data_IF_110264481479
#
_entry.id   IF_110264481479
#
_cell.length_a   1.000
_cell.length_b   1.000
_cell.length_c   1.000
_cell.angle_alpha   90.00
_cell.angle_beta   90.00
_cell.angle_gamma   90.00
#
_symmetry.space_group_name_H-M   'P 1'
#
loop_
_entity.id
_entity.type
_entity.pdbx_description
1 polymer ?
#
# COMPACT_ATOMS: atom_id res chain seq x y z
N UNK A 1 -15.01 -4.84 -73.47
CA UNK A 1 -14.83 -4.56 -72.18
C UNK A 1 -15.54 -5.02 -71.32
N UNK A 2 -15.28 -6.07 -70.63
CA UNK A 2 -15.65 -7.12 -69.70
C UNK A 2 -15.45 -7.07 -68.22
N UNK A 3 -16.41 -6.56 -67.47
CA UNK A 3 -16.64 -6.74 -65.96
C UNK A 3 -16.59 -8.01 -65.64
N UNK A 4 -15.59 -8.15 -64.52
CA UNK A 4 -15.56 -9.67 -63.90
C UNK A 4 -16.05 -9.37 -62.60
N UNK A 5 -16.62 -10.52 -61.83
CA UNK A 5 -17.51 -9.82 -60.61
C UNK A 5 -16.57 -10.73 -59.53
N UNK A 6 -15.96 -9.34 -58.80
CA UNK A 6 -15.01 -9.62 -57.45
C UNK A 6 -15.92 -10.21 -56.33
N UNK A 7 -16.19 -11.89 -56.42
CA UNK A 7 -16.74 -12.50 -55.41
C UNK A 7 -15.45 -12.28 -54.18
N UNK A 8 -15.82 -11.06 -53.27
CA UNK A 8 -14.88 -11.02 -52.08
C UNK A 8 -15.40 -12.24 -50.91
N UNK A 9 -14.85 -13.26 -51.27
CA UNK A 9 -15.13 -14.18 -49.44
C UNK A 9 -14.46 -13.03 -48.18
N UNK A 10 -15.96 -12.85 -48.07
CA UNK A 10 -15.76 -11.94 -46.43
C UNK A 10 -15.42 -13.13 -44.95
N UNK A 11 -14.00 -13.86 -45.61
CA UNK A 11 -13.44 -14.56 -43.58
C UNK A 11 -13.66 -13.62 -43.19
N UNK A 12 -15.06 -14.29 -42.25
CA UNK A 12 -15.33 -13.09 -40.99
C UNK A 12 -14.04 -14.11 -39.91
N UNK A 13 -13.14 -13.29 -40.12
CA UNK A 13 -11.98 -13.17 -38.76
C UNK A 13 -12.83 -12.96 -37.43
N UNK A 14 -13.49 -14.50 -36.88
CA UNK A 14 -13.45 -14.67 -35.62
C UNK A 14 -12.22 -14.16 -34.71
N UNK A 15 -11.98 -13.18 -34.23
CA UNK A 15 -11.03 -12.97 -33.10
C UNK A 15 -11.78 -13.17 -31.70
N UNK A 16 -10.80 -14.98 -31.69
CA UNK A 16 -10.98 -15.01 -30.41
C UNK A 16 -11.02 -13.93 -29.41
N UNK A 17 -11.60 -13.26 -28.89
CA UNK A 17 -11.79 -12.60 -27.93
C UNK A 17 -11.47 -13.73 -26.43
N UNK A 18 -10.02 -13.40 -25.67
CA UNK A 18 -9.98 -13.88 -24.40
C UNK A 18 -10.74 -13.48 -23.66
N UNK A 19 -11.39 -13.92 -22.41
CA UNK A 19 -11.88 -13.59 -21.30
C UNK A 19 -11.29 -12.18 -20.71
N UNK A 20 -11.82 -11.43 -20.82
CA UNK A 20 -10.99 -10.13 -19.98
C UNK A 20 -10.38 -10.60 -18.56
N UNK A 21 -9.60 -10.98 -18.18
CA UNK A 21 -9.18 -11.16 -16.62
C UNK A 21 -9.89 -10.43 -15.45
N UNK A 22 -10.32 -10.65 -14.85
CA UNK A 22 -11.09 -9.90 -13.99
C UNK A 22 -9.33 -8.81 -13.43
N UNK A 23 -10.19 -7.82 -12.62
CA UNK A 23 -8.57 -6.92 -12.62
C UNK A 23 -8.51 -7.24 -11.22
N UNK A 24 -6.84 -7.52 -11.10
CA UNK A 24 -6.71 -7.66 -9.60
C UNK A 24 -7.09 -7.26 -8.20
N UNK A 25 -7.50 -8.16 -7.55
CA UNK A 25 -7.72 -7.48 -6.51
C UNK A 25 -6.83 -6.95 -5.41
N UNK A 26 -6.72 -5.47 -5.19
CA UNK A 26 -6.11 -4.59 -4.42
C UNK A 26 -6.15 -5.03 -2.98
N UNK A 27 -5.24 -5.15 -2.57
CA UNK A 27 -5.54 -4.97 -0.79
C UNK A 27 -5.56 -3.52 -0.43
N UNK A 28 -6.83 -3.33 0.20
CA UNK A 28 -7.04 -1.77 0.70
C UNK A 28 -7.50 -2.47 2.06
N UNK A 29 -6.66 -1.70 2.83
CA UNK A 29 -7.42 -1.48 4.65
C UNK A 29 -7.52 -0.30 4.83
N UNK A 30 -9.31 0.20 4.92
CA UNK A 30 -9.52 1.29 5.89
C UNK A 30 -9.13 1.94 7.15
N UNK A 31 -8.41 3.44 6.86
CA UNK A 31 -8.07 3.75 8.09
C UNK A 31 -8.80 4.00 9.20
N UNK A 32 -8.63 4.00 10.55
CA UNK A 32 -9.45 3.58 11.90
C UNK A 32 -8.64 4.17 12.88
N UNK A 33 -9.36 5.38 13.37
CA UNK A 33 -8.92 6.22 14.16
C UNK A 33 -7.51 7.24 13.82
N UNK A 34 -6.86 7.53 14.58
CA UNK A 34 -5.19 7.73 14.78
C UNK A 34 -4.17 6.95 13.87
N UNK A 35 -4.54 5.71 13.44
CA UNK A 35 -3.67 4.76 13.03
C UNK A 35 -2.81 5.02 11.61
N UNK A 36 -3.14 5.86 11.18
CA UNK A 36 -2.63 6.35 10.03
C UNK A 36 -1.34 5.65 9.50
N UNK A 37 0.15 5.49 10.05
CA UNK A 37 1.17 4.92 9.44
C UNK A 37 1.44 3.55 9.44
N UNK A 38 -0.25 2.96 10.25
CA UNK A 38 -0.19 1.54 10.63
C UNK A 38 -0.98 1.03 9.29
N UNK A 39 -1.84 1.67 8.87
CA UNK A 39 -2.42 1.66 7.52
C UNK A 39 -2.04 2.25 6.47
N UNK A 40 -1.30 2.86 6.24
CA UNK A 40 -0.28 3.70 4.86
C UNK A 40 0.95 2.03 5.08
N UNK A 41 1.17 1.73 6.13
CA UNK A 41 2.16 0.65 5.71
C UNK A 41 2.16 -0.82 5.08
N UNK A 42 0.34 -1.29 5.72
CA UNK A 42 -0.09 -2.50 5.55
C UNK A 42 -0.83 -2.38 3.98
N UNK A 43 -0.84 -1.14 3.55
CA UNK A 43 -1.47 -0.81 2.35
C UNK A 43 -0.46 -0.95 1.32
N UNK A 44 0.66 -0.19 1.90
CA UNK A 44 2.04 -0.26 0.82
C UNK A 44 2.42 -1.41 0.43
N UNK A 45 2.30 -2.21 1.59
CA UNK A 45 3.10 -3.59 1.62
C UNK A 45 1.65 -4.83 0.80
N UNK A 46 0.78 -4.44 0.91
CA UNK A 46 -0.48 -5.02 0.21
C UNK A 46 -0.96 -6.53 1.04
N UNK A 47 -1.05 -6.25 2.18
CA UNK A 47 -0.51 -7.46 3.70
C UNK A 47 -1.10 -6.54 5.16
N UNK A 48 -2.16 -7.29 5.42
CA UNK A 48 -3.09 -7.12 6.57
C UNK A 48 -1.68 -7.63 7.20
N UNK A 49 -1.01 -8.06 7.71
CA UNK A 49 -0.53 -9.21 8.36
C UNK A 49 1.15 -8.05 8.64
N UNK A 50 1.32 -7.00 7.95
CA UNK A 50 2.66 -6.75 7.59
C UNK A 50 3.12 -5.95 9.03
N UNK A 51 2.22 -5.18 9.37
CA UNK A 51 2.59 -4.74 10.70
C UNK A 51 1.10 -4.31 11.44
N UNK A 52 1.30 -4.64 12.91
CA UNK A 52 0.64 -4.48 13.95
C UNK A 52 0.52 -3.00 14.59
N UNK A 53 -0.34 -2.72 15.54
CA UNK A 53 -0.49 -1.57 16.30
C UNK A 53 0.67 -2.11 17.29
N UNK A 54 0.71 -3.12 17.43
CA UNK A 54 1.50 -3.34 19.11
C UNK A 54 3.36 -3.05 18.46
N UNK A 55 3.63 -4.00 17.18
CA UNK A 55 5.19 -3.46 16.53
C UNK A 55 5.30 -2.15 16.41
N UNK A 56 4.09 -1.41 15.72
CA UNK A 56 4.47 0.03 15.77
C UNK A 56 4.49 0.74 17.00
N UNK A 57 4.24 0.37 17.94
CA UNK A 57 4.15 0.62 19.70
C UNK A 57 5.24 0.52 19.98
N UNK A 58 5.87 -0.89 19.72
CA UNK A 58 6.83 -0.98 20.27
C UNK A 58 8.44 -0.46 19.79
N UNK A 59 8.43 -0.12 18.29
CA UNK A 59 9.18 0.85 17.89
C UNK A 59 9.23 2.27 17.84
N UNK A 60 7.71 3.08 18.52
CA UNK A 60 8.02 3.99 18.91
C UNK A 60 8.66 4.09 20.42
N UNK A 61 8.17 3.12 21.33
CA UNK A 61 9.06 3.48 22.85
C UNK A 61 10.41 3.20 22.53
N UNK A 62 11.14 2.41 21.80
CA UNK A 62 12.34 2.15 21.43
C UNK A 62 13.33 3.66 20.85
N UNK A 63 12.24 4.10 19.85
CA UNK A 63 12.75 5.39 19.75
C UNK A 63 12.60 6.81 20.97
N UNK A 64 12.09 6.55 21.70
CA UNK A 64 11.87 7.52 22.90
C UNK A 64 11.70 6.80 24.13
N UNK A 65 12.73 6.15 24.14
CA UNK A 65 12.88 5.77 25.64
C UNK A 65 12.28 6.95 26.95
N UNK A 66 12.37 8.19 27.41
CA UNK A 66 12.05 9.02 28.24
C UNK A 66 11.05 9.52 28.39
N UNK A 67 10.01 9.30 27.28
CA UNK A 67 8.53 9.99 27.25
C UNK A 67 7.52 9.38 28.16
N UNK A 68 8.12 8.80 29.00
CA UNK A 68 7.21 7.96 30.19
C UNK A 68 6.71 9.40 31.30
N UNK A 69 7.16 10.48 30.98
CA UNK A 69 7.21 11.34 31.91
C UNK A 69 6.36 13.08 31.07
N UNK A 70 5.55 12.57 29.84
CA UNK A 70 4.90 14.12 29.31
C UNK A 70 3.49 14.00 29.52
N UNK A 71 2.87 15.26 29.34
CA UNK A 71 1.97 15.24 29.49
C UNK A 71 1.09 14.62 27.70
N UNK A 72 1.69 14.48 26.96
CA UNK A 72 1.35 13.54 25.62
C UNK A 72 1.31 12.33 25.83
N UNK A 73 0.46 11.67 26.75
CA UNK A 73 0.30 10.15 26.98
C UNK A 73 -0.66 9.82 26.20
N UNK A 74 -1.23 10.09 25.03
CA UNK A 74 -2.26 9.85 24.54
C UNK A 74 -1.13 8.80 23.54
N UNK A 75 -0.12 8.54 23.14
CA UNK A 75 0.56 7.89 22.02
C UNK A 75 1.12 6.16 23.29
N UNK A 76 0.86 6.39 24.37
CA UNK A 76 1.28 4.79 25.11
C UNK A 76 0.15 4.57 25.28
N UNK A 77 -0.91 4.68 24.93
CA UNK A 77 -2.32 3.44 24.41
C UNK A 77 -2.20 3.01 23.18
N UNK A 78 -1.25 3.37 22.25
CA UNK A 78 -1.21 2.82 20.81
C UNK A 78 -2.23 3.63 20.07
N UNK A 79 -2.77 4.68 21.07
CA UNK A 79 -4.25 5.31 19.49
C UNK A 79 -3.25 5.60 17.96
N UNK A 80 -2.41 5.63 17.83
CA UNK A 80 -1.76 6.19 16.84
C UNK A 80 -0.67 7.10 16.80
N UNK A 81 -1.11 8.15 15.89
CA UNK A 81 -0.17 9.55 15.41
C UNK A 81 1.25 9.12 15.57
N UNK A 82 1.89 8.14 15.10
CA UNK A 82 3.32 7.98 14.89
C UNK A 82 3.98 8.81 13.93
N UNK A 83 5.07 9.11 14.35
CA UNK A 83 5.99 10.23 13.25
C UNK A 83 6.59 9.58 12.57
N UNK A 84 7.76 10.07 11.81
CA UNK A 84 8.23 9.28 10.56
C UNK A 84 8.99 8.38 10.94
N UNK A 85 9.74 8.56 12.18
CA UNK A 85 10.93 8.35 12.26
C UNK A 85 10.88 5.99 12.71
N UNK A 86 9.18 6.22 13.51
CA UNK A 86 8.94 5.15 13.47
C UNK A 86 8.29 4.36 12.00
N UNK A 87 8.00 4.98 10.65
CA UNK A 87 7.97 4.48 9.77
C UNK A 87 9.15 3.94 9.22
N UNK A 88 10.03 5.26 9.07
CA UNK A 88 11.62 4.63 8.71
C UNK A 88 11.89 3.68 9.57
N UNK A 89 11.93 3.29 10.87
CA UNK A 89 12.44 2.19 11.33
C UNK A 89 11.90 1.15 10.80
N UNK A 90 10.45 1.16 10.67
CA UNK A 90 9.18 -0.32 10.21
C UNK A 90 9.98 -1.07 9.18
N UNK A 91 10.20 0.74 8.31
CA UNK A 91 10.45 -0.31 6.83
C UNK A 91 11.87 -0.96 6.78
N UNK A 92 12.95 -0.56 8.01
CA UNK A 92 14.03 -1.21 8.03
C UNK A 92 14.22 -2.71 8.54
N UNK A 93 12.58 -2.93 9.48
CA UNK A 93 12.65 -4.09 9.85
C UNK A 93 12.57 -5.27 8.58
N UNK A 94 11.66 -4.76 7.87
CA UNK A 94 11.67 -5.55 6.76
C UNK A 94 12.63 -5.39 5.68
N UNK A 95 13.76 -4.95 5.71
CA UNK A 95 14.79 -4.91 4.49
C UNK A 95 14.32 -3.93 3.34
N UNK A 96 13.46 -2.63 3.69
CA UNK A 96 13.28 -1.73 2.92
C UNK A 96 13.94 -0.13 3.60
N UNK A 97 13.95 0.82 3.13
CA UNK A 97 14.72 1.97 3.17
C UNK A 97 13.08 3.04 2.88
N UNK A 98 13.10 4.43 3.44
CA UNK A 98 11.98 5.51 3.32
C UNK A 98 13.27 6.45 2.02
N UNK A 99 13.02 6.82 1.42
CA UNK A 99 13.96 8.18 0.86
C UNK A 99 13.01 8.84 0.48
N UNK A 100 13.62 10.44 0.87
CA UNK A 100 12.66 11.57 0.92
C UNK A 100 12.86 12.03 -0.43
N UNK A 101 11.49 12.15 -1.13
CA UNK A 101 11.57 12.67 -2.40
C UNK A 101 11.63 14.71 -2.39
N UNK A 102 12.87 15.09 -2.62
CA UNK A 102 12.93 16.49 -2.37
C UNK A 102 12.35 17.29 -3.71
N UNK A 103 11.40 18.05 -3.63
CA UNK A 103 10.46 18.74 -4.82
C UNK A 103 11.48 20.43 -5.45
N UNK A 104 12.40 20.70 -4.64
CA UNK A 104 13.11 21.72 -4.80
C UNK A 104 13.77 21.33 -6.23
#
# INVERSE_FOLDING_TARGET
MSCVPWKGDKAKSESLELPQAAPPQIYHEKQRRELCALHALNNVFQDSNAFTRDTLQEIFQRLSPNTMVTPHKKSMLGNGNYDVNVIMAALQTKGYEAVWWDKR
#
